data_IF_143021025053
#
_entry.id   IF_143021025053
#
_cell.length_a   1.000
_cell.length_b   1.000
_cell.length_c   1.000
_cell.angle_alpha   90.00
_cell.angle_beta   90.00
_cell.angle_gamma   90.00
#
_symmetry.space_group_name_H-M   'P 1'
#
loop_
_entity.id
_entity.type
_entity.pdbx_description
1 polymer ?
#
# COMPACT_ATOMS: atom_id res chain seq x y z
N UNK A 1 11.90 -10.04 20.80
CA UNK A 1 11.53 -11.88 19.79
C UNK A 1 12.87 -12.15 18.53
N UNK A 2 13.30 -10.73 17.60
CA UNK A 2 14.53 -10.94 17.15
C UNK A 2 15.99 -11.30 17.91
N UNK A 3 16.13 -11.44 19.37
CA UNK A 3 17.77 -11.78 19.56
C UNK A 3 17.75 -13.71 20.33
N UNK A 4 16.58 -14.32 19.32
CA UNK A 4 16.91 -15.27 20.11
C UNK A 4 17.05 -16.37 18.91
N UNK A 5 18.25 -15.54 17.70
CA UNK A 5 18.77 -16.47 16.92
C UNK A 5 20.19 -16.38 17.35
N UNK A 6 20.90 -18.05 16.96
CA UNK A 6 22.39 -17.90 16.94
C UNK A 6 23.37 -17.42 16.16
N UNK A 7 24.26 -16.33 16.43
CA UNK A 7 25.43 -16.25 16.21
C UNK A 7 25.31 -15.77 14.38
N UNK A 8 24.89 -14.68 14.07
CA UNK A 8 25.52 -14.64 12.80
C UNK A 8 24.81 -13.90 11.78
N UNK A 9 23.51 -14.95 11.70
CA UNK A 9 22.72 -14.48 10.39
C UNK A 9 21.95 -13.38 10.11
N UNK A 10 21.60 -12.35 11.98
CA UNK A 10 20.96 -11.33 11.64
C UNK A 10 21.99 -10.26 11.10
N UNK A 11 22.99 -10.03 11.34
CA UNK A 11 23.90 -9.22 10.37
C UNK A 11 24.10 -9.19 8.94
N UNK A 12 24.01 -10.63 8.20
CA UNK A 12 23.71 -10.88 6.68
C UNK A 12 22.00 -10.60 6.50
N UNK A 13 21.50 -10.72 7.26
CA UNK A 13 19.83 -10.07 7.18
C UNK A 13 19.57 -8.18 6.81
N UNK A 14 20.17 -8.06 7.80
CA UNK A 14 20.09 -6.57 8.21
C UNK A 14 21.36 -5.99 7.17
N UNK A 15 22.31 -6.50 6.83
CA UNK A 15 23.20 -6.28 5.29
C UNK A 15 22.41 -6.41 4.11
N UNK A 16 21.79 -7.79 4.37
CA UNK A 16 21.34 -7.63 2.72
C UNK A 16 19.99 -6.49 2.92
N UNK A 17 19.00 -5.99 4.00
CA UNK A 17 18.34 -5.35 3.57
C UNK A 17 18.74 -3.79 3.92
N UNK A 18 19.79 -3.37 4.11
CA UNK A 18 20.73 -2.14 4.09
C UNK A 18 21.23 -1.96 2.74
N UNK A 19 21.97 -3.09 1.99
CA UNK A 19 22.49 -3.00 0.64
C UNK A 19 20.94 -3.29 -0.21
N UNK A 20 19.98 -3.71 -0.16
CA UNK A 20 18.89 -3.58 -1.18
C UNK A 20 18.15 -2.13 -0.98
N UNK A 21 18.28 -1.44 0.13
CA UNK A 21 17.80 -0.12 0.78
C UNK A 21 19.02 1.05 0.17
N UNK A 22 19.78 0.38 0.15
CA UNK A 22 21.24 1.77 -0.23
C UNK A 22 21.59 1.33 -2.20
N UNK A 23 21.63 0.42 -2.60
CA UNK A 23 21.93 0.37 -3.95
C UNK A 23 20.97 -0.04 -4.85
N UNK A 24 19.92 -0.01 -4.77
CA UNK A 24 18.45 0.08 -5.85
C UNK A 24 17.49 1.19 -5.46
N UNK A 25 18.56 2.54 -4.71
CA UNK A 25 17.30 3.53 -4.44
C UNK A 25 16.68 4.21 -5.58
N UNK A 26 17.55 3.84 -6.73
CA UNK A 26 16.53 4.06 -7.95
C UNK A 26 15.04 3.06 -8.79
N UNK A 27 14.96 1.55 -7.94
CA UNK A 27 13.52 0.63 -8.10
C UNK A 27 12.60 1.75 -6.95
N UNK A 28 12.96 1.92 -5.74
CA UNK A 28 12.13 2.50 -4.93
C UNK A 28 12.13 3.67 -5.56
N UNK A 29 12.90 4.59 -6.47
CA UNK A 29 12.45 5.91 -6.99
C UNK A 29 11.65 5.94 -8.06
N UNK A 30 11.47 4.65 -8.76
CA UNK A 30 11.04 4.14 -9.71
C UNK A 30 9.63 4.17 -10.10
N UNK A 31 9.69 2.94 -8.71
CA UNK A 31 8.06 3.11 -7.98
C UNK A 31 7.30 4.21 -7.36
N UNK A 32 8.01 5.06 -7.34
CA UNK A 32 7.47 6.19 -6.39
C UNK A 32 7.15 7.19 -7.78
N UNK A 33 7.85 7.51 -8.46
CA UNK A 33 8.05 8.21 -9.52
C UNK A 33 7.03 7.86 -10.73
N UNK A 34 6.77 6.32 -11.33
CA UNK A 34 5.81 5.90 -12.22
C UNK A 34 4.55 5.60 -10.80
N UNK A 35 4.42 5.77 -9.12
CA UNK A 35 2.66 6.08 -8.55
C UNK A 35 2.47 7.24 -7.85
N UNK A 36 3.56 8.23 -7.74
CA UNK A 36 3.51 9.14 -6.29
C UNK A 36 3.45 10.50 -7.22
N UNK A 37 4.24 10.80 -8.37
CA UNK A 37 4.48 12.03 -9.42
C UNK A 37 3.72 11.96 -10.24
N UNK A 38 2.18 12.52 -9.72
CA UNK A 38 1.43 13.34 -11.18
C UNK A 38 1.94 14.28 -11.83
N UNK A 39 2.49 14.52 -12.84
CA UNK A 39 2.74 16.12 -13.78
C UNK A 39 1.54 16.33 -14.07
N UNK A 40 0.99 17.68 -14.37
CA UNK A 40 0.17 18.29 -15.13
C UNK A 40 -0.20 17.97 -16.60
N UNK A 41 -1.38 17.13 -17.05
CA UNK A 41 -1.54 17.02 -18.82
C UNK A 41 -0.94 15.68 -19.41
N UNK A 42 -0.54 14.88 -18.41
CA UNK A 42 -0.11 13.80 -19.52
C UNK A 42 -0.60 12.47 -19.43
N UNK A 43 -1.51 11.90 -20.54
CA UNK A 43 -1.93 10.73 -20.48
C UNK A 43 -1.16 9.24 -19.52
N UNK A 44 -1.20 9.24 -18.67
CA UNK A 44 -0.31 8.26 -17.78
C UNK A 44 -0.12 6.42 -18.99
N UNK A 45 1.07 6.34 -18.96
CA UNK A 45 0.90 4.59 -19.33
C UNK A 45 0.15 3.86 -18.33
N UNK A 46 -0.65 3.23 -18.02
CA UNK A 46 -1.83 2.35 -17.11
C UNK A 46 -0.56 1.62 -16.49
N UNK A 47 -0.91 2.04 -15.46
CA UNK A 47 0.37 0.84 -14.12
C UNK A 47 -0.44 0.33 -13.41
N UNK A 48 -1.58 -0.20 -14.60
CA UNK A 48 -2.58 -1.20 -14.32
C UNK A 48 -2.16 -2.49 -14.16
N UNK A 49 -0.65 -3.06 -14.65
CA UNK A 49 -0.21 -4.83 -14.68
C UNK A 49 -0.13 -4.90 -13.23
N UNK A 50 0.60 -4.14 -12.77
CA UNK A 50 1.29 -4.63 -11.05
C UNK A 50 0.08 -3.81 -10.27
N UNK A 51 -0.65 -3.08 -10.11
CA UNK A 51 -1.99 -2.99 -9.65
C UNK A 51 -3.24 -3.87 -9.39
N UNK A 52 -2.78 -4.65 -10.57
CA UNK A 52 -3.83 -5.67 -10.62
C UNK A 52 -3.26 -6.71 -10.22
N UNK A 53 -2.11 -7.07 -9.85
CA UNK A 53 -1.86 -8.41 -9.24
C UNK A 53 -1.51 -8.13 -7.99
N UNK A 54 -1.40 -6.73 -7.28
CA UNK A 54 -1.59 -6.35 -6.23
C UNK A 54 -2.85 -7.19 -5.52
N UNK A 55 -3.89 -6.07 -6.36
CA UNK A 55 -5.06 -6.65 -6.04
C UNK A 55 -5.91 -8.08 -5.98
N UNK A 56 -5.52 -9.11 -7.15
CA UNK A 56 -5.70 -10.26 -7.26
C UNK A 56 -5.44 -11.02 -5.70
N UNK A 57 -3.63 -10.27 -5.37
CA UNK A 57 -3.14 -10.95 -4.16
C UNK A 57 -3.99 -10.83 -2.55
N UNK A 58 -4.60 -8.95 -3.42
CA UNK A 58 -5.08 -8.66 -1.98
C UNK A 58 -6.90 -9.90 -1.99
N UNK A 59 -7.56 -9.98 -3.00
CA UNK A 59 -8.59 -10.59 -2.51
C UNK A 59 -8.57 -12.25 -2.80
N UNK A 60 -7.54 -12.58 -2.60
CA UNK A 60 -6.66 -14.33 -2.35
C UNK A 60 -6.81 -14.14 -1.01
N UNK A 61 -6.05 -13.56 -0.49
CA UNK A 61 -5.93 -13.38 0.83
C UNK A 61 -6.80 -12.52 1.86
N UNK A 62 -7.89 -11.79 1.60
CA UNK A 62 -9.36 -11.79 2.00
C UNK A 62 -10.55 -12.43 2.09
N UNK A 63 -10.15 -13.46 0.66
CA UNK A 63 -10.91 -14.72 1.00
C UNK A 63 -10.37 -15.49 1.65
N UNK A 64 -9.03 -16.09 2.00
CA UNK A 64 -8.33 -17.17 2.54
C UNK A 64 -8.55 -17.07 3.93
N UNK A 65 -8.47 -15.57 4.83
CA UNK A 65 -8.53 -15.35 5.80
C UNK A 65 -9.89 -15.37 6.58
N UNK A 66 -10.92 -15.24 5.85
CA UNK A 66 -12.40 -14.74 5.69
C UNK A 66 -12.37 -13.42 6.47
N UNK A 67 -11.58 -12.45 5.70
CA UNK A 67 -11.99 -11.03 6.23
C UNK A 67 -13.24 -10.59 6.38
N UNK A 68 -13.54 -10.13 7.48
CA UNK A 68 -14.98 -9.23 7.33
C UNK A 68 -14.62 -7.21 6.83
N UNK A 69 -13.29 -6.98 7.37
CA UNK A 69 -13.54 -5.66 6.78
C UNK A 69 -11.55 -5.39 6.32
N UNK A 70 -10.97 -4.75 5.24
CA UNK A 70 -10.30 -4.27 5.06
C UNK A 70 -9.59 -3.00 5.44
N UNK A 71 -8.32 -2.61 6.52
CA UNK A 71 -8.19 -1.20 6.98
C UNK A 71 -7.00 -1.36 6.90
N UNK A 72 -6.74 0.20 5.96
CA UNK A 72 -5.82 0.65 5.10
C UNK A 72 -5.52 1.74 5.57
N UNK A 73 -3.84 1.23 6.12
CA UNK A 73 -2.75 2.52 7.21
C UNK A 73 -1.98 2.86 5.77
N UNK A 74 -2.11 3.26 4.65
CA UNK A 74 -1.09 3.52 3.83
C UNK A 74 -2.03 3.81 2.86
N UNK A 75 -1.17 5.06 2.23
CA UNK A 75 -2.31 5.86 0.95
C UNK A 75 -2.35 5.23 -0.06
N UNK A 76 -1.01 4.51 -0.45
CA UNK A 76 -1.68 3.31 -2.16
C UNK A 76 -2.63 2.36 -1.48
N UNK A 77 -2.53 1.49 -0.53
CA UNK A 77 -3.54 0.41 -0.21
C UNK A 77 -4.72 1.26 0.15
N UNK A 78 -4.89 2.43 0.46
CA UNK A 78 -6.32 3.00 0.36
C UNK A 78 -6.40 3.52 -1.23
N UNK A 79 -5.95 4.06 -1.88
CA UNK A 79 -6.35 3.55 -3.39
C UNK A 79 -6.64 2.72 -3.95
N UNK A 80 -5.92 1.55 -3.91
CA UNK A 80 -6.00 0.22 -4.19
C UNK A 80 -7.20 -0.56 -3.58
N UNK A 81 -7.73 -0.54 -2.23
CA UNK A 81 -9.14 -1.07 -1.78
C UNK A 81 -10.11 -0.27 -1.93
N UNK A 82 -9.78 1.25 -2.33
CA UNK A 82 -11.13 2.20 -2.58
C UNK A 82 -11.28 1.93 -4.20
N UNK A 83 -10.26 1.40 -5.15
CA UNK A 83 -10.89 0.68 -6.36
C UNK A 83 -10.65 -0.42 -6.93
N UNK A 84 -10.82 -1.26 -6.03
CA UNK A 84 -11.41 -2.72 -5.90
C UNK A 84 -12.98 -2.39 -5.29
N UNK A 85 -12.80 -2.02 -4.41
CA UNK A 85 -14.31 -1.53 -3.32
C UNK A 85 -15.25 -0.95 -4.49
N UNK A 86 -15.06 0.67 -5.62
CA UNK A 86 -15.85 0.91 -6.07
C UNK A 86 -16.11 0.24 -7.57
N UNK A 87 -15.39 -0.76 -8.32
CA UNK A 87 -16.04 -1.44 -9.03
C UNK A 87 -16.23 -3.08 -8.49
N UNK A 88 -16.72 -2.99 -7.04
CA UNK A 88 -17.83 -4.33 -6.63
C UNK A 88 -16.88 -5.55 -6.50
N UNK A 89 -15.39 -5.54 -6.63
CA UNK A 89 -14.47 -6.69 -6.66
C UNK A 89 -14.37 -6.72 -5.15
N UNK A 90 -13.92 -6.04 -4.56
CA UNK A 90 -13.99 -6.20 -2.82
C UNK A 90 -15.16 -6.08 -1.87
N UNK A 91 -15.76 -7.17 -1.80
CA UNK A 91 -17.31 -7.37 -1.02
C UNK A 91 -17.03 -6.49 -0.29
N UNK A 92 -15.83 -7.16 0.87
CA UNK A 92 -15.66 -6.57 2.21
C UNK A 92 -15.77 -4.98 2.36
N UNK A 93 -16.17 -4.27 3.60
CA UNK A 93 -15.70 -3.33 3.76
C UNK A 93 -14.25 -2.44 3.84
N UNK A 94 -14.10 -1.29 3.22
CA UNK A 94 -13.09 -0.69 3.26
C UNK A 94 -12.99 0.17 3.99
N UNK A 95 -11.65 0.60 5.16
CA UNK A 95 -11.69 1.49 6.20
C UNK A 95 -10.13 2.12 5.69
N UNK A 96 -10.25 3.36 5.50
CA UNK A 96 -8.68 3.72 6.10
C UNK A 96 -8.44 4.40 7.46
N UNK A 97 -7.24 3.89 8.09
CA UNK A 97 -6.69 4.34 9.11
C UNK A 97 -5.77 5.98 8.72
N UNK A 98 -6.38 6.90 8.57
CA UNK A 98 -4.99 7.98 8.44
C UNK A 98 -4.44 8.25 9.80
N UNK A 99 -2.72 8.01 9.53
CA UNK A 99 -2.00 7.96 10.29
C UNK A 99 -0.99 9.20 10.06
N UNK A 100 -1.39 10.04 9.27
CA UNK A 100 -0.43 10.88 8.56
C UNK A 100 -1.43 12.31 8.94
N UNK A 101 -0.40 13.26 9.32
CA UNK A 101 -0.60 14.49 10.00
C UNK A 101 -0.64 15.49 8.89
N UNK A 102 -0.23 15.29 7.87
CA UNK A 102 -0.90 15.80 6.75
C UNK A 102 -1.21 14.86 5.55
N UNK A 103 -2.95 15.41 5.95
CA UNK A 103 -3.54 14.65 4.73
C UNK A 103 -3.71 14.86 3.38
N UNK A 104 -2.60 14.38 2.58
CA UNK A 104 -2.84 14.84 0.95
C UNK A 104 -3.77 13.63 0.11
N UNK A 105 -3.66 14.39 -0.77
CA UNK A 105 -4.96 13.60 -2.02
C UNK A 105 -5.00 12.34 -2.07
N UNK A 106 -3.54 11.47 -1.98
CA UNK A 106 -3.39 9.99 -2.71
C UNK A 106 -4.36 9.43 -1.24
N UNK A 107 -4.19 10.06 -0.19
CA UNK A 107 -4.98 8.83 0.99
C UNK A 107 -6.76 8.87 0.51
N UNK A 108 -7.44 9.58 -0.14
CA UNK A 108 -8.35 9.62 -0.34
C UNK A 108 -8.74 9.06 -1.68
N UNK A 109 -9.96 8.40 -1.88
CA UNK A 109 -10.44 7.52 -2.88
C UNK A 109 -12.05 7.48 -2.65
N UNK A 110 -12.83 7.61 -3.52
CA UNK A 110 -14.46 7.60 -3.13
C UNK A 110 -15.36 6.33 -2.89
N UNK A 111 -14.27 5.54 -3.16
CA UNK A 111 -14.83 4.47 -3.09
C UNK A 111 -14.63 3.14 -1.53
N UNK A 112 -13.69 4.11 -0.84
CA UNK A 112 -13.31 3.68 0.63
C UNK A 112 -14.83 3.94 1.07
N UNK A 113 -15.19 3.21 1.90
CA UNK A 113 -16.71 3.35 2.76
C UNK A 113 -16.29 4.23 4.24
N UNK A 114 -15.14 3.90 4.90
CA UNK A 114 -14.62 5.09 5.98
C UNK A 114 -13.86 5.47 6.11
N UNK A 115 -13.24 6.55 6.77
CA UNK A 115 -11.65 7.21 7.23
C UNK A 115 -12.14 7.34 8.79
N UNK A 116 -11.19 6.74 9.53
CA UNK A 116 -10.88 6.86 10.99
C UNK A 116 -9.21 7.84 10.78
N UNK A 117 -9.92 8.52 11.75
CA UNK A 117 -8.75 10.34 11.54
C UNK A 117 -8.63 10.26 12.97
N UNK A 118 -7.17 10.57 13.50
CA UNK A 118 -6.69 10.59 14.64
C UNK A 118 -7.11 12.22 15.37
N UNK A 119 -7.57 12.78 14.69
CA UNK A 119 -8.10 14.03 15.02
C UNK A 119 -9.50 14.34 14.70
N UNK A 120 -10.23 14.87 15.13
CA UNK A 120 -11.79 15.58 14.81
C UNK A 120 -11.38 16.73 13.55
N UNK A 121 -12.52 16.98 12.77
CA UNK A 121 -11.84 17.98 11.43
C UNK A 121 -11.83 19.21 12.13
#
# INVERSE_FOLDING_TARGET
>A
MLTLLPRGLGAGLRGWYQAVVRHAPWVYAGVYDAFLRGGPGGTRPSGVPLARLAGERLLTLVDRVDADVVVSVFHLAAQLTGHLRARGRLRVPSAVYLVDFAVHRQWLHPGNDRYLCLTDA
#
